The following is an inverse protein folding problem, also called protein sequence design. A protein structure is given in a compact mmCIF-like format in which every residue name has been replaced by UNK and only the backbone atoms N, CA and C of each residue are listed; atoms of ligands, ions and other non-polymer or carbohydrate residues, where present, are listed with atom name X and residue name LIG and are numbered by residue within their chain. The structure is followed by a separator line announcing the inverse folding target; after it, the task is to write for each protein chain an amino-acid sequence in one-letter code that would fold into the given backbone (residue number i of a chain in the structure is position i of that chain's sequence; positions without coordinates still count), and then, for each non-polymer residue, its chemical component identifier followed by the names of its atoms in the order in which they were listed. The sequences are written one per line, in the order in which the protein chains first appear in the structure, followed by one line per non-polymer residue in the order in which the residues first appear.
data_IF_693214213136
#
_entry.id   IF_693214213136
#
_cell.length_a   1.000
_cell.length_b   1.000
_cell.length_c   1.000
_cell.angle_alpha   90.00
_cell.angle_beta   90.00
_cell.angle_gamma   90.00
#
_symmetry.space_group_name_H-M   'P 1'
#
loop_
_entity.id
_entity.type
_entity.pdbx_description
1 polymer ?
#
# COMPACT_ATOMS: atom_id res chain seq x y z
N UNK A 1 -17.77 4.06 -2.49
CA UNK A 1 -17.71 3.09 -1.14
C UNK A 1 -18.21 3.45 0.11
N UNK A 2 -19.46 3.03 0.74
CA UNK A 2 -19.21 3.25 2.35
C UNK A 2 -18.57 2.59 3.48
N UNK A 3 -18.29 2.91 4.49
CA UNK A 3 -17.84 3.28 5.55
C UNK A 3 -19.01 1.85 6.56
N UNK A 4 -19.86 2.00 6.26
CA UNK A 4 -21.03 0.86 6.56
C UNK A 4 -21.56 -0.01 5.24
N UNK A 5 -22.41 -0.69 5.73
CA UNK A 5 -23.76 -0.98 4.68
C UNK A 5 -24.00 -0.51 3.54
N UNK A 6 -24.84 0.21 4.22
CA UNK A 6 -25.97 1.32 3.71
C UNK A 6 -25.08 2.77 3.10
N UNK A 7 -24.95 3.27 2.70
CA UNK A 7 -24.94 4.85 2.25
C UNK A 7 -25.73 5.92 2.93
N UNK A 8 -26.82 5.58 3.74
CA UNK A 8 -27.16 6.32 4.37
C UNK A 8 -27.90 6.13 5.97
N UNK A 9 -27.32 6.60 6.98
CA UNK A 9 -27.84 6.57 7.94
C UNK A 9 -28.89 5.57 8.48
N UNK A 10 -28.63 3.96 9.03
CA UNK A 10 -29.05 3.85 9.75
C UNK A 10 -29.04 2.78 11.11
N UNK A 11 -29.27 3.38 12.37
CA UNK A 11 -29.05 2.58 13.79
C UNK A 11 -28.74 1.18 13.92
N UNK A 12 -29.44 0.68 13.04
CA UNK A 12 -28.96 -0.61 13.07
C UNK A 12 -27.78 -1.23 12.42
N UNK A 13 -27.06 -0.28 11.85
CA UNK A 13 -25.98 -0.34 11.27
C UNK A 13 -24.42 0.44 11.93
N UNK A 14 -24.91 0.81 13.25
CA UNK A 14 -23.88 1.80 14.51
C UNK A 14 -22.42 0.16 14.64
N UNK A 15 -22.81 -1.00 14.82
CA UNK A 15 -22.41 -1.87 15.39
C UNK A 15 -21.53 -2.64 13.82
N UNK A 16 -21.73 -1.90 12.83
CA UNK A 16 -21.51 -2.69 11.61
C UNK A 16 -20.82 -1.55 10.49
N UNK A 17 -20.01 -0.80 10.82
CA UNK A 17 -19.02 -0.10 10.26
C UNK A 17 -18.02 -1.00 10.46
N UNK A 18 -17.24 -0.62 9.27
CA UNK A 18 -16.32 -1.08 8.65
C UNK A 18 -14.96 -1.54 9.82
N UNK A 19 -14.55 -2.51 9.80
CA UNK A 19 -13.38 -2.39 10.80
C UNK A 19 -12.02 -2.13 9.95
N UNK A 20 -11.05 -1.74 10.91
CA UNK A 20 -9.50 -1.21 10.62
C UNK A 20 -8.81 -1.91 9.58
N UNK A 21 -9.40 -3.32 9.74
CA UNK A 21 -8.49 -4.08 8.66
C UNK A 21 -9.45 -4.24 7.03
N UNK A 22 -10.49 -4.26 6.90
CA UNK A 22 -11.62 -3.75 6.13
C UNK A 22 -11.20 -2.60 5.12
N UNK A 23 -11.28 -1.14 5.86
CA UNK A 23 -10.34 -0.17 5.48
C UNK A 23 -9.17 0.10 4.87
N UNK A 24 -8.26 -0.83 5.72
CA UNK A 24 -7.01 -1.03 4.99
C UNK A 24 -7.05 -1.48 3.58
N UNK A 25 -7.73 -2.48 3.84
CA UNK A 25 -7.75 -3.60 2.93
C UNK A 25 -8.57 -2.78 1.47
N UNK A 26 -9.43 -1.98 1.65
CA UNK A 26 -10.06 -0.80 0.68
C UNK A 26 -9.19 -0.29 0.19
N UNK A 27 -8.68 0.44 1.16
CA UNK A 27 -7.38 1.20 0.77
C UNK A 27 -6.17 0.60 0.05
N UNK A 28 -5.60 -0.38 0.21
CA UNK A 28 -4.86 -1.20 -0.51
C UNK A 28 -5.40 -1.21 -2.00
N UNK A 29 -6.62 -1.75 -1.97
CA UNK A 29 -7.00 -2.17 -3.25
C UNK A 29 -7.86 -0.69 -4.22
N UNK A 30 -7.54 0.29 -3.76
CA UNK A 30 -7.77 2.03 -4.40
C UNK A 30 -6.70 2.55 -4.66
N UNK A 31 -6.51 3.10 -3.97
CA UNK A 31 -5.23 3.80 -3.52
C UNK A 31 -4.04 3.37 -3.94
N UNK A 32 -3.85 2.35 -3.24
CA UNK A 32 -2.93 1.06 -3.59
C UNK A 32 -2.61 0.56 -5.29
N UNK A 33 -4.09 1.17 -5.83
CA UNK A 33 -4.16 0.50 -7.43
C UNK A 33 -4.32 1.54 -8.35
N UNK A 34 -3.98 2.41 -8.39
CA UNK A 34 -3.83 3.43 -9.43
C UNK A 34 -5.34 4.24 -9.10
N UNK A 35 -6.18 4.46 -8.05
CA UNK A 35 -7.36 4.58 -8.42
C UNK A 35 -7.84 5.73 -7.27
N UNK A 36 -8.56 6.97 -7.05
CA UNK A 36 -8.93 7.58 -5.31
C UNK A 36 -9.68 6.96 -4.84
N UNK A 37 -9.85 7.00 -3.38
CA UNK A 37 -10.83 6.32 -2.63
C UNK A 37 -11.35 7.32 -2.25
N UNK A 38 -12.91 7.13 -3.23
CA UNK A 38 -14.47 8.35 -2.36
C UNK A 38 -15.13 7.47 -1.37
N UNK A 39 -14.35 7.76 -0.37
CA UNK A 39 -15.21 6.89 1.13
C UNK A 39 -16.79 7.71 1.34
N UNK A 40 -17.79 7.32 1.91
CA UNK A 40 -19.14 7.61 2.18
C UNK A 40 -18.99 7.56 3.61
N UNK A 41 -19.41 8.83 4.60
CA UNK A 41 -19.76 8.77 5.60
C UNK A 41 -21.19 9.35 6.38
N UNK A 42 -22.24 8.23 6.42
CA UNK A 42 -23.18 9.28 6.33
C UNK A 42 -23.32 9.79 8.10
N UNK A 43 -24.30 11.08 7.59
CA UNK A 43 -24.56 11.92 8.91
C UNK A 43 -25.61 11.44 9.45
N UNK A 44 -25.59 10.62 10.93
CA UNK A 44 -26.91 10.78 12.05
C UNK A 44 -28.16 11.73 12.37
N UNK A 45 -29.25 11.60 12.64
CA UNK A 45 -30.13 12.43 12.91
C UNK A 45 -30.18 13.09 13.45
N UNK A 46 -28.94 13.62 14.45
CA UNK A 46 -28.87 14.79 15.30
C UNK A 46 -27.59 15.63 14.27
N UNK A 47 -27.43 15.44 13.14
CA UNK A 47 -26.85 15.93 12.26
C UNK A 47 -25.36 15.72 12.19
N UNK A 48 -24.72 14.86 12.88
CA UNK A 48 -23.02 14.09 13.43
C UNK A 48 -23.07 13.28 12.68
N UNK A 49 -21.64 13.13 12.56
CA UNK A 49 -20.56 11.82 12.35
C UNK A 49 -21.18 10.68 13.83
N UNK A 50 -21.40 9.92 13.47
CA UNK A 50 -21.60 8.98 14.09
C UNK A 50 -20.06 8.56 15.38
N UNK A 51 -19.96 8.44 16.40
CA UNK A 51 -18.81 8.16 16.64
C UNK A 51 -17.93 6.97 16.48
N UNK A 52 -18.94 5.90 16.18
CA UNK A 52 -18.05 4.40 15.91
C UNK A 52 -17.79 4.82 14.67
N UNK A 53 -18.07 5.88 13.68
CA UNK A 53 -17.40 6.08 12.25
C UNK A 53 -15.73 6.99 12.30
N UNK A 54 -16.15 8.01 13.62
CA UNK A 54 -14.74 8.71 13.83
C UNK A 54 -14.08 8.00 14.38
N UNK A 55 -14.30 6.89 15.38
CA UNK A 55 -13.35 6.08 15.99
C UNK A 55 -12.77 5.56 14.86
N UNK A 56 -12.85 4.58 13.85
CA UNK A 56 -12.63 4.04 12.78
C UNK A 56 -11.59 4.44 11.92
N UNK A 57 -12.22 5.61 11.34
CA UNK A 57 -11.56 6.88 10.77
C UNK A 57 -10.40 7.04 10.93
N UNK A 58 -10.16 7.19 12.49
CA UNK A 58 -8.85 7.38 13.23
C UNK A 58 -8.35 6.64 13.55
N UNK A 59 -8.67 5.43 13.83
CA UNK A 59 -7.72 4.29 13.48
C UNK A 59 -7.09 4.29 12.60
N UNK A 60 -7.41 3.67 11.64
CA UNK A 60 -7.19 3.93 10.33
C UNK A 60 -6.34 4.67 9.61
N UNK A 61 -6.47 6.15 10.20
CA UNK A 61 -5.47 7.43 9.73
C UNK A 61 -4.07 6.71 10.81
N UNK A 62 -3.90 6.41 11.63
CA UNK A 62 -2.97 5.99 12.85
C UNK A 62 -1.96 4.73 12.29
N UNK A 63 -3.15 3.75 11.45
CA UNK A 63 -2.27 2.58 11.20
C UNK A 63 -1.67 3.34 10.04
N UNK A 64 -2.25 3.70 9.33
CA UNK A 64 -1.09 4.30 7.58
C UNK A 64 -0.36 4.90 7.98
N UNK A 65 -0.25 6.24 9.28
CA UNK A 65 0.84 6.91 9.34
C UNK A 65 1.83 5.95 9.87
N UNK A 66 1.59 5.26 10.89
CA UNK A 66 2.38 4.15 10.92
C UNK A 66 3.04 3.41 10.37
N UNK A 67 2.06 3.17 9.04
CA UNK A 67 2.67 2.50 8.25
C UNK A 67 3.66 3.04 7.02
N UNK A 68 3.64 4.50 6.27
CA UNK A 68 3.84 4.68 5.34
C UNK A 68 4.38 6.06 5.76
N UNK A 69 4.78 6.63 7.00
CA UNK A 69 5.51 7.41 7.35
C UNK A 69 6.66 6.81 8.68
N UNK A 70 6.32 6.27 9.54
CA UNK A 70 7.16 5.76 10.47
C UNK A 70 7.83 4.65 9.59
N UNK A 71 7.06 3.15 9.43
CA UNK A 71 8.24 2.20 8.60
C UNK A 71 8.17 2.43 7.30
N UNK A 72 8.49 3.54 6.73
CA UNK A 72 9.41 3.90 5.66
C UNK A 72 10.69 3.84 5.75
N UNK A 73 11.48 2.28 5.31
CA UNK A 73 12.31 1.92 5.62
C UNK A 73 13.32 2.02 4.70
N UNK A 74 12.97 2.69 3.36
CA UNK A 74 14.11 2.97 2.37
C UNK A 74 13.42 3.78 1.12
N UNK A 75 13.66 4.70 0.38
CA UNK A 75 13.58 5.36 -0.94
C UNK A 75 14.53 4.81 -1.66
N UNK A 76 14.35 4.30 -2.59
CA UNK A 76 14.97 3.38 -3.76
C UNK A 76 15.47 4.24 -4.50
N UNK A 77 16.52 4.86 -5.06
CA UNK A 77 16.85 5.21 -5.94
C UNK A 77 17.61 4.33 -7.36
N UNK A 78 17.66 4.55 -8.40
CA UNK A 78 17.51 3.63 -9.74
C UNK A 78 18.64 3.02 -9.16
N UNK A 79 18.51 1.59 -9.00
CA UNK A 79 19.45 0.54 -9.01
C UNK A 79 20.63 0.29 -10.31
N UNK A 80 21.36 -0.32 -10.41
CA UNK A 80 22.09 -0.77 -11.56
C UNK A 80 21.42 -1.30 -12.67
N UNK A 81 20.92 -0.83 -14.07
CA UNK A 81 20.07 -1.34 -15.14
C UNK A 81 20.82 -2.26 -15.04
N UNK A 82 20.17 -3.92 -14.83
CA UNK A 82 20.38 -4.99 -16.16
C UNK A 82 19.22 -5.78 -16.40
N UNK A 83 18.76 -5.96 -17.62
CA UNK A 83 17.75 -6.75 -18.61
C UNK A 83 16.37 -5.97 -18.01
N UNK A 84 16.34 -5.15 -18.00
CA UNK A 84 14.56 -4.69 -17.60
C UNK A 84 14.34 -4.76 -16.03
N UNK A 85 15.14 -4.73 -15.15
CA UNK A 85 15.63 -4.95 -14.19
C UNK A 85 17.05 -4.03 -13.21
N UNK A 86 16.09 -3.55 -11.92
CA UNK A 86 16.95 -2.94 -11.33
C UNK A 86 17.18 -3.17 -9.85
N UNK A 87 18.34 -4.03 -9.50
CA UNK A 87 18.88 -4.50 -8.52
C UNK A 87 19.57 -3.23 -7.22
N UNK A 88 18.69 -3.67 -5.96
CA UNK A 88 18.78 -2.96 -4.75
C UNK A 88 19.82 -3.31 -3.40
N UNK A 89 20.74 -2.92 -3.11
CA UNK A 89 21.26 -3.23 -2.04
C UNK A 89 20.69 -2.08 -1.17
N UNK A 90 20.14 -2.47 0.02
CA UNK A 90 19.28 -1.80 0.72
C UNK A 90 20.80 -1.78 2.49
N UNK A 91 20.48 -0.61 3.03
CA UNK A 91 21.01 -0.33 4.18
C UNK A 91 21.08 -1.33 5.01
N UNK A 92 21.75 -2.42 5.14
CA UNK A 92 22.09 -3.94 5.49
C UNK A 92 20.56 -4.45 5.55
N UNK A 93 20.19 -5.49 6.75
CA UNK A 93 19.09 -6.86 6.05
C UNK A 93 17.55 -5.53 6.92
N UNK A 94 16.61 -5.76 5.90
CA UNK A 94 15.49 -4.93 6.24
C UNK A 94 14.50 -5.68 6.29
N UNK A 95 13.31 -6.02 7.13
CA UNK A 95 12.02 -6.64 7.13
C UNK A 95 10.99 -5.82 6.83
N UNK A 96 10.32 -6.35 5.47
CA UNK A 96 9.58 -5.49 4.76
C UNK A 96 8.23 -6.53 4.48
N UNK A 97 6.98 -6.08 3.75
CA UNK A 97 6.01 -6.69 3.78
C UNK A 97 4.55 -5.93 2.83
N UNK A 98 5.44 -4.28 2.49
CA UNK A 98 4.78 -3.66 1.76
C UNK A 98 5.98 -2.98 0.21
N UNK A 99 6.00 -3.27 -0.97
CA UNK A 99 6.83 -2.21 -1.88
C UNK A 99 5.45 -1.39 -2.03
N UNK A 100 6.38 0.21 -2.53
CA UNK A 100 4.89 0.64 -3.63
C UNK A 100 6.20 1.09 -4.76
N UNK A 101 5.40 1.69 -5.98
CA UNK A 101 5.91 1.86 -6.96
C UNK A 101 5.50 3.75 -7.78
N UNK A 102 5.86 4.54 -8.08
CA UNK A 102 5.12 4.90 -9.29
C UNK A 102 5.91 5.52 -10.39
N UNK A 103 4.59 5.46 -11.59
CA UNK A 103 5.49 6.18 -12.48
C UNK A 103 5.49 7.30 -12.63
N UNK A 104 5.61 8.16 -13.74
CA UNK A 104 5.95 9.86 -14.10
C UNK A 104 4.34 9.73 -15.06
N UNK A 105 3.22 9.77 -14.19
CA UNK A 105 2.20 10.02 -15.64
C UNK A 105 1.66 11.40 -16.59
N UNK A 106 2.60 12.26 -15.57
CA UNK A 106 2.98 12.86 -17.63
C UNK A 106 3.40 12.95 -18.49
N UNK A 107 4.53 11.76 -18.80
CA UNK A 107 4.37 10.85 -19.59
C UNK A 107 3.61 9.80 -19.97
N UNK A 108 2.88 9.41 -19.49
CA UNK A 108 1.57 8.19 -19.57
C UNK A 108 2.32 7.18 -18.63
N UNK A 109 1.00 6.37 -18.93
CA UNK A 109 1.41 5.06 -17.88
C UNK A 109 1.43 3.89 -19.03
N UNK A 110 2.73 3.47 -18.86
CA UNK A 110 3.62 2.54 -19.96
C UNK A 110 4.04 1.02 -19.11
N UNK A 111 4.12 1.08 -17.98
CA UNK A 111 4.14 -0.20 -17.31
C UNK A 111 3.02 -1.22 -16.86
N UNK A 112 3.37 -2.39 -17.79
CA UNK A 112 2.28 -3.45 -18.33
C UNK A 112 2.68 -4.57 -17.44
N UNK A 113 3.88 -5.16 -16.79
CA UNK A 113 4.27 -5.37 -15.69
C UNK A 113 5.51 -5.63 -15.17
N UNK A 114 5.25 -6.21 -13.92
CA UNK A 114 6.83 -6.21 -13.03
C UNK A 114 6.14 -6.84 -11.57
N UNK A 115 7.87 -7.88 -11.50
CA UNK A 115 7.56 -8.78 -10.17
C UNK A 115 8.57 -8.02 -9.20
N UNK A 116 8.99 -8.44 -8.19
CA UNK A 116 9.34 -8.44 -7.37
C UNK A 116 10.33 -9.28 -6.64
N UNK A 117 11.37 -9.57 -6.09
CA UNK A 117 12.33 -10.65 -5.42
C UNK A 117 13.22 -10.27 -4.19
N UNK A 118 13.10 -11.21 -3.53
CA UNK A 118 13.96 -10.99 -2.59
C UNK A 118 15.21 -11.56 -2.21
N UNK A 119 16.73 -11.47 -1.93
CA UNK A 119 17.86 -12.68 -1.46
C UNK A 119 17.72 -12.84 -0.63
N UNK A 120 17.37 -14.14 -0.48
CA UNK A 120 17.31 -14.96 0.65
C UNK A 120 18.00 -15.86 1.23
N UNK A 121 18.78 -16.33 1.86
CA UNK A 121 19.58 -18.01 1.49
C UNK A 121 20.44 -18.14 0.48
N UNK A 122 20.77 -16.66 -0.27
CA UNK A 122 21.98 -16.59 -1.36
C UNK A 122 21.22 -17.14 -2.82
N UNK A 123 19.83 -17.27 -2.91
CA UNK A 123 19.04 -16.71 -3.83
C UNK A 123 17.82 -16.30 -3.79
N UNK A 124 17.29 -15.73 -5.44
CA UNK A 124 16.15 -14.91 -5.57
C UNK A 124 14.98 -15.27 -5.38
N UNK A 125 14.38 -14.95 -4.23
CA UNK A 125 12.52 -15.57 -4.22
C UNK A 125 11.90 -14.47 -4.25
N UNK A 126 11.01 -14.74 -5.26
CA UNK A 126 9.78 -13.88 -5.90
C UNK A 126 8.78 -13.72 -5.03
N UNK A 127 8.50 -12.89 -4.27
CA UNK A 127 7.77 -12.02 -3.28
C UNK A 127 6.38 -11.86 -3.99
N UNK A 128 6.24 -11.44 -5.00
CA UNK A 128 4.85 -10.71 -5.97
C UNK A 128 5.31 -10.45 -7.08
N UNK A 129 3.90 -9.94 -8.17
CA UNK A 129 4.00 -9.48 -9.18
C UNK A 129 2.81 -8.89 -9.06
N UNK A 130 3.07 -7.73 -10.17
CA UNK A 130 1.53 -7.32 -10.65
C UNK A 130 1.76 -6.63 -12.16
N UNK A 131 0.56 -6.24 -13.04
CA UNK A 131 0.29 -5.80 -14.06
C UNK A 131 1.08 -4.16 -14.39
N UNK A 132 -0.32 -3.18 -14.21
CA UNK A 132 -0.11 -1.41 -13.79
C UNK A 132 0.60 -0.83 -12.74
N UNK A 133 1.18 -0.06 -13.22
CA UNK A 133 1.52 0.61 -12.18
C UNK A 133 0.93 2.58 -12.09
N UNK A 134 0.74 3.01 -13.08
CA UNK A 134 0.04 4.20 -12.60
C UNK A 134 0.46 5.28 -11.75
N UNK A 135 -0.35 6.25 -11.03
CA UNK A 135 0.20 7.02 -10.39
C UNK A 135 0.77 6.38 -8.94
N UNK A 136 0.50 5.42 -8.48
CA UNK A 136 0.55 4.64 -7.54
C UNK A 136 0.26 3.25 -7.07
N UNK A 137 1.30 2.53 -7.01
CA UNK A 137 0.75 1.02 -7.02
C UNK A 137 1.78 0.26 -5.55
N UNK A 138 0.75 -0.33 -4.94
CA UNK A 138 1.01 -0.58 -3.95
C UNK A 138 0.82 -1.83 -3.92
N UNK A 139 2.03 -3.22 -3.37
CA UNK A 139 1.48 -4.39 -3.04
C UNK A 139 2.22 -5.34 -2.06
N UNK A 140 1.26 -5.71 -1.28
CA UNK A 140 1.62 -6.57 -0.29
C UNK A 140 2.10 -7.74 -0.63
N UNK A 141 3.34 -7.77 0.18
CA UNK A 141 3.83 -9.11 -0.24
C UNK A 141 4.23 -10.28 1.44
N UNK A 142 4.50 -11.57 0.85
CA UNK A 142 5.20 -12.16 2.36
C UNK A 142 5.98 -11.31 3.04
N UNK A 143 6.12 -11.00 4.49
CA UNK A 143 6.62 -10.58 5.20
C UNK A 143 8.43 -11.20 5.36
N UNK A 144 9.12 -10.72 4.73
CA UNK A 144 10.61 -11.21 4.34
C UNK A 144 11.65 -10.33 4.66
N UNK A 145 12.76 -10.29 5.01
CA UNK A 145 14.03 -10.14 5.61
C UNK A 145 15.26 -10.06 4.49
N UNK A 146 15.51 -9.28 3.72
CA UNK A 146 16.69 -9.55 3.09
C UNK A 146 17.53 -8.13 2.96
N UNK A 147 19.16 -8.35 2.39
CA UNK A 147 19.60 -7.07 2.42
C UNK A 147 19.42 -6.55 1.17
N UNK A 148 19.14 -7.28 0.30
CA UNK A 148 18.64 -6.58 -0.94
C UNK A 148 17.68 -7.15 -1.85
N UNK A 149 17.33 -6.76 -2.78
CA UNK A 149 15.89 -6.60 -3.93
C UNK A 149 16.01 -6.24 -4.73
N UNK A 150 15.15 -7.08 -5.90
CA UNK A 150 15.40 -7.00 -7.52
C UNK A 150 13.77 -6.93 -7.78
N UNK A 151 13.78 -5.91 -8.73
CA UNK A 151 12.73 -5.50 -9.36
C UNK A 151 12.46 -5.79 -10.78
N UNK A 152 11.85 -6.43 -11.21
CA UNK A 152 11.76 -6.72 -13.26
C UNK A 152 10.67 -6.18 -13.59
N UNK A 153 10.95 -5.73 -14.78
CA UNK A 153 9.53 -5.41 -15.77
C UNK A 153 9.54 -6.17 -17.16
N UNK A 154 8.57 -6.64 -17.09
CA UNK A 154 8.31 -6.98 -18.35
C UNK A 154 8.99 -6.76 -19.84
N UNK A 155 8.65 -5.16 -19.98
CA UNK A 155 9.39 -4.58 -21.12
C UNK A 155 10.39 -3.15 -20.55
N UNK A 156 10.89 -3.20 -21.39
CA UNK A 156 12.16 -1.54 -20.89
C UNK A 156 11.56 -0.47 -20.64
N UNK A 157 12.04 0.04 -19.62
CA UNK A 157 11.68 1.48 -19.43
C UNK A 157 11.80 1.92 -19.89
N UNK A 158 11.15 3.23 -20.55
CA UNK A 158 11.80 4.91 -21.23
C UNK A 158 12.97 5.41 -19.85
N UNK A 159 13.79 6.07 -20.31
CA UNK A 159 14.35 7.29 -19.17
C UNK A 159 13.49 8.06 -18.06
N UNK A 160 13.59 8.05 -16.75
CA UNK A 160 12.57 8.58 -16.05
C UNK A 160 11.03 8.20 -15.75
N UNK A 161 10.57 6.95 -16.77
CA UNK A 161 9.14 6.46 -16.37
C UNK A 161 9.07 6.20 -15.26
N UNK A 162 9.67 5.67 -14.40
CA UNK A 162 9.95 5.31 -13.18
C UNK A 162 10.39 6.45 -11.93
N UNK A 163 9.52 6.75 -10.77
CA UNK A 163 9.66 8.40 -10.27
C UNK A 163 10.22 7.32 -8.43
N UNK A 164 9.23 7.07 -7.88
CA UNK A 164 9.62 6.11 -6.70
C UNK A 164 9.30 5.27 -6.58
N UNK A 165 10.39 4.16 -5.91
CA UNK A 165 10.14 2.91 -5.24
C UNK A 165 10.43 3.08 -3.67
N UNK A 166 9.69 2.14 -2.70
CA UNK A 166 9.84 2.36 -1.63
C UNK A 166 9.18 0.99 -1.09
N UNK A 167 9.55 0.41 -0.11
CA UNK A 167 9.90 -0.20 1.15
C UNK A 167 9.09 0.16 2.15
N UNK A 168 8.14 -0.83 2.74
CA UNK A 168 7.34 -0.61 4.07
C UNK A 168 7.08 -1.57 4.90
N UNK A 169 6.93 -1.59 6.51
CA UNK A 169 6.85 -2.57 7.28
C UNK A 169 5.35 -2.55 7.68
N UNK A 170 3.86 -2.82 7.32
CA UNK A 170 2.86 -2.76 8.03
C UNK A 170 2.76 -2.93 9.66
N UNK A 171 2.31 -2.02 9.83
CA UNK A 171 2.21 -1.82 11.54
C UNK A 171 0.82 -2.73 11.63
N UNK A 172 1.15 -3.57 12.64
CA UNK A 172 0.61 -4.69 13.00
C UNK A 172 -0.73 -3.97 13.95
N UNK A 173 -1.49 -5.19 14.17
CA UNK A 173 -3.06 -4.56 14.82
C UNK A 173 -2.54 -3.73 16.00
N UNK A 174 -3.43 -2.35 15.95
CA UNK A 174 -2.70 -2.17 17.37
C UNK A 174 -4.32 -2.71 18.78
N UNK A 175 -4.20 -3.57 19.46
CA UNK A 175 -5.13 -3.96 20.08
C UNK A 175 -5.58 -2.91 21.02
N UNK A 176 -4.94 -2.01 21.60
CA UNK A 176 -5.61 -0.66 22.31
C UNK A 176 -6.42 0.20 21.46
N UNK A 177 -6.56 0.42 20.56
CA UNK A 177 -6.93 1.09 19.30
C UNK A 177 -8.06 0.65 18.65
N UNK A 178 -7.72 -0.88 18.44
CA UNK A 178 -8.93 -1.80 17.35
C UNK A 178 -9.50 -2.41 18.17
N UNK A 179 -9.99 -2.24 19.74
CA UNK A 179 -10.92 -2.63 20.43
C UNK A 179 -12.71 -2.20 19.89
N UNK A 180 -13.22 -2.93 19.40
CA UNK A 180 -14.95 -2.83 19.11
C UNK A 180 -15.52 -2.22 20.38
#
# INVERSE_FOLDING_TARGET
MSIRPGWFYHPEEDTKVKSVDQLEKIYFESVGRNTNLLLNIPIDREGLVNAADSIALMQLRARLDATFIDNKLEKLSKGTPDNNAFVVELKGKKTFDVISLKENISQGQTIDGWKVEAWVNKQWVLLGEATTVGYQRWLILPKTTSPKIRISFKNPLPSRQLLDVNLYLRASPNPLLDKK
#
